data_IF_989423648421
#
_entry.id   IF_989423648421
#
_cell.length_a   1.000
_cell.length_b   1.000
_cell.length_c   1.000
_cell.angle_alpha   90.00
_cell.angle_beta   90.00
_cell.angle_gamma   90.00
#
_symmetry.space_group_name_H-M   'P 1'
#
loop_
_entity.id
_entity.type
_entity.pdbx_description
1 polymer ?
#
# COMPACT_ATOMS: atom_id res chain seq x y z
N UNK A 1 8.95 -42.02 8.48
CA UNK A 1 8.73 -40.82 9.16
C UNK A 1 9.78 -39.93 8.85
N UNK A 2 8.11 -38.90 8.20
CA UNK A 2 8.36 -38.21 7.39
C UNK A 2 9.00 -36.61 8.17
N UNK A 3 9.93 -36.04 8.40
CA UNK A 3 10.24 -35.21 9.17
C UNK A 3 9.38 -33.91 8.19
N UNK A 4 8.77 -33.43 8.71
CA UNK A 4 8.37 -32.43 8.87
C UNK A 4 9.55 -31.16 7.87
N UNK A 5 9.30 -30.94 7.27
CA UNK A 5 10.47 -29.65 6.67
C UNK A 5 9.56 -28.73 6.81
N UNK A 6 9.38 -28.02 7.92
CA UNK A 6 8.60 -26.59 8.16
C UNK A 6 9.53 -25.92 7.52
N UNK A 7 9.50 -25.07 6.24
CA UNK A 7 10.69 -24.29 5.73
C UNK A 7 10.62 -23.17 6.36
N UNK A 8 11.67 -23.10 7.34
CA UNK A 8 11.93 -21.93 7.69
C UNK A 8 12.36 -20.64 6.84
N UNK A 9 11.59 -19.71 6.90
CA UNK A 9 11.75 -18.66 6.11
C UNK A 9 12.81 -18.16 6.68
N UNK A 10 13.51 -17.80 5.82
CA UNK A 10 14.83 -16.34 5.56
C UNK A 10 14.03 -15.76 5.92
N UNK A 11 15.10 -15.24 7.40
CA UNK A 11 14.39 -13.72 8.23
C UNK A 11 14.63 -12.64 7.28
N UNK A 12 15.77 -13.14 6.33
CA UNK A 12 16.12 -11.59 5.39
C UNK A 12 14.87 -11.55 4.27
N UNK A 13 14.49 -12.77 4.12
CA UNK A 13 13.14 -12.03 2.94
C UNK A 13 12.17 -11.76 3.43
N UNK A 14 12.15 -12.28 4.73
CA UNK A 14 10.73 -11.47 5.49
C UNK A 14 10.84 -9.92 5.71
N UNK A 15 12.17 -9.63 5.81
CA UNK A 15 12.55 -7.91 6.18
C UNK A 15 12.40 -7.80 4.51
N UNK A 16 13.07 -8.13 3.79
CA UNK A 16 12.91 -7.31 2.59
C UNK A 16 11.45 -7.39 2.08
N UNK A 17 10.30 -8.16 2.35
CA UNK A 17 8.98 -7.98 2.14
C UNK A 17 8.39 -6.60 3.15
N UNK A 18 8.83 -6.60 4.31
CA UNK A 18 8.39 -5.73 5.30
C UNK A 18 9.10 -4.42 4.93
N UNK A 19 10.31 -4.15 4.58
CA UNK A 19 10.55 -2.47 3.86
C UNK A 19 9.78 -2.34 2.60
N UNK A 20 9.59 -3.46 1.83
CA UNK A 20 9.23 -3.32 0.89
C UNK A 20 7.78 -2.84 0.45
N UNK A 21 7.12 -3.18 1.47
CA UNK A 21 5.84 -3.27 2.06
C UNK A 21 5.61 -1.52 2.73
N UNK A 22 6.79 -1.22 3.67
CA UNK A 22 6.90 0.11 4.20
C UNK A 22 6.50 1.26 3.21
N UNK A 23 7.37 0.74 2.21
CA UNK A 23 7.79 1.72 0.94
C UNK A 23 6.58 2.56 0.40
N UNK A 24 5.91 1.23 0.21
CA UNK A 24 4.51 1.44 -0.07
C UNK A 24 3.53 2.59 -0.08
N UNK A 25 3.43 2.79 1.97
CA UNK A 25 2.82 3.54 2.63
C UNK A 25 3.49 5.26 2.31
N UNK A 26 4.39 5.02 2.19
CA UNK A 26 5.39 6.61 1.99
C UNK A 26 4.83 6.97 0.43
N UNK A 27 3.14 7.30 0.95
CA UNK A 27 2.65 8.06 -0.31
C UNK A 27 3.21 9.33 -0.78
N UNK A 28 3.17 10.32 0.16
CA UNK A 28 3.65 11.76 -0.34
C UNK A 28 5.45 11.85 -0.01
N UNK A 29 5.78 10.92 -0.14
CA UNK A 29 7.48 11.05 -0.46
C UNK A 29 7.79 10.99 -2.52
N UNK A 30 8.76 11.14 -3.24
CA UNK A 30 9.40 11.38 -3.69
C UNK A 30 10.99 11.11 -3.83
N UNK A 31 12.28 11.04 -4.54
CA UNK A 31 13.29 10.88 -4.47
C UNK A 31 13.37 11.01 -6.22
N UNK A 32 14.25 11.55 -6.23
CA UNK A 32 15.06 12.54 -8.02
C UNK A 32 13.33 12.30 -9.02
N UNK A 33 12.19 12.84 -8.31
CA UNK A 33 11.18 12.63 -8.81
C UNK A 33 10.44 11.23 -9.14
N UNK A 34 10.84 10.07 -8.68
CA UNK A 34 10.36 8.82 -8.43
C UNK A 34 9.69 9.01 -7.35
N UNK A 35 8.57 8.25 -7.38
CA UNK A 35 7.09 8.16 -6.47
C UNK A 35 8.02 7.04 -5.44
N UNK A 36 8.00 7.57 -3.80
CA UNK A 36 8.63 6.17 -2.96
C UNK A 36 7.87 4.97 -3.29
N UNK A 37 6.65 5.40 -3.01
CA UNK A 37 5.98 3.93 -3.48
C UNK A 37 5.52 3.11 -4.50
N UNK A 38 6.46 3.78 -6.00
CA UNK A 38 7.06 2.66 -6.70
C UNK A 38 8.24 2.30 -6.40
N UNK A 39 8.94 2.65 -5.88
CA UNK A 39 10.54 1.70 -5.58
C UNK A 39 9.71 0.70 -4.64
N UNK A 40 9.01 0.82 -3.45
CA UNK A 40 8.66 0.08 -2.70
C UNK A 40 7.63 -1.08 -3.88
N UNK A 41 6.40 -0.77 -5.00
CA UNK A 41 6.36 -2.17 -5.77
C UNK A 41 7.30 -2.74 -6.76
N UNK A 42 8.02 -1.60 -7.07
CA UNK A 42 9.26 -2.35 -7.99
C UNK A 42 9.84 -3.53 -7.25
N UNK A 43 10.39 -3.45 -6.16
CA UNK A 43 10.69 -4.13 -4.67
C UNK A 43 10.34 -5.39 -4.76
N UNK A 44 8.99 -5.18 -4.65
CA UNK A 44 7.81 -6.26 -4.58
C UNK A 44 8.34 -7.38 -5.23
N UNK A 45 7.63 -6.56 -6.84
CA UNK A 45 7.77 -6.98 -8.31
C UNK A 45 9.12 -8.51 -8.30
N UNK A 46 10.35 -7.28 -7.78
CA UNK A 46 11.50 -8.07 -8.56
C UNK A 46 11.79 -9.63 -7.52
N UNK A 47 11.04 -9.45 -6.19
CA UNK A 47 10.85 -10.42 -5.79
C UNK A 47 9.95 -11.31 -5.88
N UNK A 48 8.65 -11.16 -6.26
CA UNK A 48 8.03 -12.14 -7.21
C UNK A 48 8.25 -12.44 -8.49
N UNK A 49 8.88 -11.99 -8.93
CA UNK A 49 9.86 -12.50 -10.48
C UNK A 49 10.84 -13.52 -9.63
N UNK A 50 11.55 -13.57 -8.44
CA UNK A 50 12.14 -14.62 -8.01
C UNK A 50 11.71 -16.25 -7.71
N UNK A 51 10.41 -15.81 -7.84
CA UNK A 51 9.04 -16.91 -7.56
C UNK A 51 8.57 -16.82 -8.34
N UNK A 52 8.97 -16.98 -9.71
CA UNK A 52 7.69 -16.51 -10.73
C UNK A 52 6.84 -17.99 -11.12
N UNK A 53 7.24 -19.17 -10.69
CA UNK A 53 7.42 -20.71 -11.00
C UNK A 53 5.90 -20.78 -9.71
N UNK A 54 5.88 -19.85 -9.36
CA UNK A 54 4.48 -20.40 -8.19
C UNK A 54 3.03 -19.77 -8.85
N UNK A 55 3.27 -18.82 -9.40
CA UNK A 55 1.66 -18.25 -10.48
C UNK A 55 2.02 -18.20 -11.70
N UNK A 56 3.50 -19.11 -12.46
CA UNK A 56 3.01 -18.97 -13.96
C UNK A 56 2.29 -20.21 -14.25
N UNK A 57 1.11 -20.30 -14.49
CA UNK A 57 0.18 -20.88 -15.11
C UNK A 57 -0.29 -20.29 -15.97
N UNK A 58 -0.89 -20.92 -17.31
CA UNK A 58 -1.85 -21.02 -18.78
C UNK A 58 -2.72 -19.96 -18.29
N UNK A 59 -3.80 -20.06 -17.02
CA UNK A 59 -4.36 -19.54 -17.31
C UNK A 59 -4.35 -18.32 -16.42
N UNK A 60 -3.40 -18.12 -15.17
CA UNK A 60 -3.00 -16.49 -14.64
C UNK A 60 -2.05 -16.04 -15.86
N UNK A 61 -1.61 -16.07 -16.78
CA UNK A 61 -1.21 -15.41 -17.73
C UNK A 61 -2.21 -15.16 -19.06
N UNK A 62 -3.33 -16.07 -19.12
CA UNK A 62 -4.05 -14.88 -19.79
C UNK A 62 -4.82 -14.07 -19.01
N UNK A 63 -5.70 -14.29 -17.70
CA UNK A 63 -5.42 -12.83 -16.83
C UNK A 63 -5.02 -11.79 -16.66
N UNK A 64 -3.80 -12.04 -16.61
CA UNK A 64 -2.62 -11.09 -16.64
C UNK A 64 -2.56 -10.08 -17.88
N UNK A 65 -2.47 -11.06 -19.25
CA UNK A 65 -2.62 -10.59 -20.56
C UNK A 65 -3.54 -9.60 -21.00
N UNK A 66 -4.68 -9.99 -20.22
CA UNK A 66 -6.12 -9.33 -20.23
C UNK A 66 -5.90 -7.66 -19.40
N UNK A 67 -5.31 -7.96 -18.27
CA UNK A 67 -5.50 -6.78 -17.36
C UNK A 67 -4.10 -5.79 -17.75
N UNK A 68 -2.90 -6.03 -18.25
CA UNK A 68 -2.29 -5.20 -19.20
C UNK A 68 -2.86 -4.72 -19.54
N UNK A 69 -4.01 -5.37 -20.89
CA UNK A 69 -4.05 -4.88 -22.22
C UNK A 69 -5.32 -3.63 -21.84
N UNK A 70 -5.62 -3.96 -20.79
CA UNK A 70 -7.04 -3.25 -20.51
C UNK A 70 -6.18 -1.58 -19.82
N UNK A 71 -5.44 -1.67 -18.99
CA UNK A 71 -4.44 -0.57 -18.66
C UNK A 71 -3.31 -0.14 -20.11
N UNK A 72 -3.30 -0.39 -20.98
CA UNK A 72 -2.31 -0.49 -22.00
C UNK A 72 -2.97 0.29 -22.83
N UNK A 73 -3.91 0.04 -23.57
CA UNK A 73 -5.05 0.26 -24.51
C UNK A 73 -5.00 2.06 -24.40
N UNK A 74 -5.46 2.55 -23.35
CA UNK A 74 -5.99 4.01 -22.95
C UNK A 74 -4.57 5.00 -23.22
N UNK A 75 -3.47 4.03 -22.50
CA UNK A 75 -2.31 5.06 -22.48
C UNK A 75 -1.65 5.41 -24.11
N UNK A 76 -1.66 4.36 -25.11
CA UNK A 76 -0.99 4.02 -26.13
C UNK A 76 -1.96 5.15 -27.23
N UNK A 77 -3.45 4.93 -26.89
CA UNK A 77 -4.33 6.27 -27.22
C UNK A 77 -3.68 7.46 -27.45
N UNK A 78 -3.01 7.80 -26.11
CA UNK A 78 -3.15 8.68 -25.22
C UNK A 78 -1.59 9.36 -25.95
N UNK A 79 -0.35 8.32 -26.36
CA UNK A 79 0.76 8.96 -26.31
C UNK A 79 0.64 8.91 -28.27
N UNK A 80 -0.48 8.51 -28.79
CA UNK A 80 -0.71 8.38 -30.65
C UNK A 80 -1.57 9.37 -30.71
N UNK A 81 -2.01 10.45 -30.33
CA UNK A 81 -3.00 11.38 -30.45
C UNK A 81 -3.00 13.14 -29.75
N UNK A 82 -1.94 12.54 -28.59
CA UNK A 82 -1.29 14.23 -28.01
C UNK A 82 0.43 13.88 -28.18
N UNK A 83 0.74 15.16 -28.64
CA UNK A 83 2.24 15.78 -28.54
C UNK A 83 2.77 15.33 -27.19
N UNK A 84 3.64 14.68 -26.34
CA UNK A 84 4.31 14.08 -25.50
C UNK A 84 5.04 14.77 -25.26
N UNK A 85 5.59 15.16 -24.29
CA UNK A 85 7.30 15.99 -23.97
C UNK A 85 8.09 14.48 -23.59
N UNK A 86 9.53 15.04 -23.40
CA UNK A 86 9.97 13.30 -23.31
C UNK A 86 9.61 13.16 -21.37
N UNK A 87 9.71 14.11 -21.00
CA UNK A 87 9.05 13.87 -18.91
C UNK A 87 8.27 13.42 -19.09
N UNK A 88 7.06 13.63 -19.85
CA UNK A 88 5.66 13.07 -19.75
C UNK A 88 5.64 11.44 -20.43
N UNK A 89 6.70 11.46 -21.45
CA UNK A 89 6.78 10.15 -21.75
C UNK A 89 7.46 8.97 -20.17
N UNK A 90 8.62 9.42 -19.68
CA UNK A 90 9.46 9.02 -18.55
C UNK A 90 8.20 8.82 -17.62
N UNK A 91 7.70 9.79 -16.85
CA UNK A 91 6.62 9.45 -16.35
C UNK A 91 5.74 8.06 -16.67
N UNK A 92 4.97 8.74 -17.97
CA UNK A 92 3.73 7.25 -18.30
C UNK A 92 4.46 6.27 -18.38
N UNK A 93 5.65 6.09 -18.42
CA UNK A 93 6.66 4.86 -18.11
C UNK A 93 6.69 4.33 -16.85
N UNK A 94 6.58 5.12 -16.29
CA UNK A 94 7.39 4.31 -14.52
C UNK A 94 5.78 4.64 -13.94
N UNK A 95 4.80 4.97 -14.56
CA UNK A 95 3.16 4.66 -14.13
C UNK A 95 3.03 3.28 -14.83
N UNK A 96 3.33 2.91 -16.07
CA UNK A 96 3.29 1.75 -16.67
C UNK A 96 3.67 0.27 -15.97
N UNK A 97 5.05 0.58 -15.43
CA UNK A 97 5.41 -0.20 -14.94
C UNK A 97 5.14 -0.78 -13.50
N UNK A 98 4.83 0.66 -12.61
CA UNK A 98 4.47 0.63 -11.63
C UNK A 98 2.62 -0.47 -11.67
N UNK A 99 1.76 -0.33 -12.71
CA UNK A 99 0.76 -1.00 -12.59
C UNK A 99 0.94 -2.41 -13.04
N UNK A 100 1.43 -2.71 -13.89
CA UNK A 100 2.27 -3.89 -14.41
C UNK A 100 2.89 -5.12 -13.46
N UNK A 101 3.66 -4.04 -12.27
CA UNK A 101 4.51 -4.42 -11.03
C UNK A 101 3.56 -5.18 -9.99
N UNK A 102 2.21 -4.23 -10.01
CA UNK A 102 1.23 -4.19 -9.45
C UNK A 102 0.89 -5.68 -9.45
N UNK A 103 0.06 -5.92 -11.35
CA UNK A 103 -0.65 -7.10 -11.60
C UNK A 103 0.09 -8.56 -11.09
N UNK A 104 1.21 -8.16 -11.51
CA UNK A 104 2.00 -9.61 -11.36
C UNK A 104 2.40 -10.15 -9.61
N UNK A 105 2.75 -8.81 -8.40
CA UNK A 105 2.31 -8.88 -7.14
C UNK A 105 1.14 -9.47 -7.20
N UNK A 106 0.02 -8.63 -7.39
CA UNK A 106 -1.12 -9.40 -6.80
C UNK A 106 -1.31 -11.18 -7.13
N UNK A 107 -1.02 -11.25 -8.12
CA UNK A 107 -1.12 -12.53 -8.46
C UNK A 107 -0.13 -13.98 -7.75
N UNK A 108 1.06 -12.74 -7.19
CA UNK A 108 2.12 -13.69 -6.72
C UNK A 108 1.56 -13.69 -4.84
N UNK A 109 0.98 -12.92 -4.64
CA UNK A 109 0.25 -12.67 -3.27
C UNK A 109 -0.54 -13.98 -3.26
N UNK A 110 -1.49 -14.28 -4.22
CA UNK A 110 -2.34 -15.15 -4.00
C UNK A 110 -1.79 -16.55 -4.16
N UNK A 111 -1.04 -17.04 -4.65
CA UNK A 111 -0.34 -17.80 -4.96
C UNK A 111 0.76 -18.06 -3.86
N UNK A 112 1.39 -17.68 -3.49
CA UNK A 112 2.37 -17.31 -2.48
C UNK A 112 1.73 -17.91 -0.69
N UNK A 113 0.40 -16.76 -0.94
CA UNK A 113 0.14 -16.95 0.37
C UNK A 113 -0.48 -18.18 0.73
N UNK A 114 -0.95 -18.81 -0.34
CA UNK A 114 -1.74 -19.70 -0.13
C UNK A 114 -0.40 -21.56 -0.62
N UNK A 115 -0.06 -21.29 -1.08
CA UNK A 115 1.34 -22.21 -1.07
C UNK A 115 2.20 -22.49 -0.12
N UNK A 116 2.56 -21.44 0.42
CA UNK A 116 3.74 -21.47 2.09
C UNK A 116 3.14 -20.98 2.80
N UNK A 117 3.31 -21.62 3.84
CA UNK A 117 2.72 -21.49 5.22
C UNK A 117 3.35 -19.95 6.02
N UNK A 118 2.92 -18.78 5.86
CA UNK A 118 4.07 -17.96 5.95
C UNK A 118 3.43 -16.97 7.10
N UNK A 119 3.61 -18.33 8.65
CA UNK A 119 3.14 -18.09 9.57
C UNK A 119 3.65 -16.46 10.41
N UNK A 120 5.10 -16.53 9.95
CA UNK A 120 6.24 -15.67 10.43
C UNK A 120 6.33 -14.16 9.72
N UNK A 121 5.82 -14.41 8.00
CA UNK A 121 5.25 -12.71 8.12
C UNK A 121 4.00 -12.17 8.96
N UNK A 122 3.22 -12.60 8.82
CA UNK A 122 2.12 -12.03 9.59
C UNK A 122 2.30 -11.77 10.84
N UNK A 123 3.37 -12.60 11.55
CA UNK A 123 3.23 -11.67 12.88
C UNK A 123 4.48 -10.56 13.14
N UNK A 124 5.28 -10.73 11.59
CA UNK A 124 5.68 -9.17 11.57
C UNK A 124 4.61 -7.70 11.41
N UNK A 125 3.36 -8.22 10.97
CA UNK A 125 2.59 -7.12 10.65
C UNK A 125 2.20 -6.00 11.64
N UNK A 126 2.08 -6.77 12.95
CA UNK A 126 2.18 -5.97 14.14
C UNK A 126 3.19 -4.66 13.92
N UNK A 127 4.28 -4.66 13.49
CA UNK A 127 5.68 -3.54 13.02
C UNK A 127 5.28 -2.44 12.74
N UNK A 128 4.96 -2.94 11.26
CA UNK A 128 4.41 -2.24 9.99
C UNK A 128 2.94 -1.65 10.69
N UNK A 129 1.66 -2.29 11.65
CA UNK A 129 0.61 -1.75 12.21
C UNK A 129 1.15 -0.39 12.85
N UNK A 130 1.99 -0.80 13.95
CA UNK A 130 2.52 0.00 14.92
C UNK A 130 3.16 1.52 14.56
N UNK A 131 4.15 1.20 13.34
CA UNK A 131 4.46 2.18 13.13
C UNK A 131 3.96 3.47 11.92
N UNK A 132 2.89 2.50 11.53
CA UNK A 132 2.20 3.58 10.23
C UNK A 132 1.17 4.28 11.51
N UNK A 133 0.95 3.61 12.79
CA UNK A 133 -0.34 4.58 13.36
C UNK A 133 0.35 5.44 14.48
N UNK A 134 1.47 5.00 14.60
CA UNK A 134 2.67 6.19 15.76
C UNK A 134 2.87 7.25 14.47
N UNK A 135 3.21 6.51 13.46
CA UNK A 135 3.62 8.16 12.46
C UNK A 135 2.18 9.14 11.94
N UNK A 136 1.49 8.25 12.00
CA UNK A 136 0.00 9.13 11.62
C UNK A 136 -0.18 9.83 12.78
N UNK A 137 -0.31 9.36 14.06
CA UNK A 137 -1.10 10.36 14.87
C UNK A 137 0.78 11.51 15.60
N UNK A 138 1.61 10.92 14.97
CA UNK A 138 2.84 12.28 15.42
C UNK A 138 2.79 13.00 14.33
N UNK A 139 2.02 12.88 13.09
CA UNK A 139 1.77 13.76 11.97
C UNK A 139 0.89 14.88 12.29
N UNK A 140 0.10 14.09 12.80
CA UNK A 140 -1.50 14.70 12.87
C UNK A 140 -1.67 15.50 14.00
N UNK A 141 -0.58 15.15 15.31
CA UNK A 141 -0.09 16.41 16.54
C UNK A 141 0.36 17.39 15.93
N UNK A 142 1.46 16.59 15.27
CA UNK A 142 2.31 18.18 14.15
C UNK A 142 2.16 19.14 13.81
N UNK A 143 1.04 18.22 13.40
CA UNK A 143 -0.03 19.70 11.97
C UNK A 143 -0.67 20.74 13.14
N UNK A 144 -1.72 19.93 14.07
CA UNK A 144 -2.62 20.95 14.79
C UNK A 144 -1.70 22.00 15.47
N UNK A 145 -0.75 21.48 16.14
CA UNK A 145 0.57 21.82 17.36
C UNK A 145 1.93 23.10 16.27
N UNK A 146 1.55 22.74 14.86
CA UNK A 146 2.69 23.53 14.17
C UNK A 146 4.05 22.88 14.48
N UNK A 147 4.63 22.21 14.77
CA UNK A 147 5.48 21.33 15.39
C UNK A 147 6.18 20.58 13.87
N UNK A 148 7.32 20.43 13.96
CA UNK A 148 8.34 19.97 12.68
C UNK A 148 7.80 18.91 11.99
N UNK A 149 7.24 18.62 11.02
CA UNK A 149 6.75 17.12 10.42
C UNK A 149 7.90 16.87 9.02
N UNK A 150 7.72 15.75 8.57
CA UNK A 150 8.77 15.48 7.67
C UNK A 150 8.29 15.77 6.04
N UNK A 151 8.97 16.52 5.46
CA UNK A 151 8.70 17.44 4.24
C UNK A 151 8.25 16.73 3.33
N UNK A 152 7.11 17.09 3.06
CA UNK A 152 5.83 16.39 2.11
C UNK A 152 6.69 16.58 0.76
N UNK A 153 7.29 16.12 -0.50
CA UNK A 153 8.04 16.73 -1.78
C UNK A 153 7.68 16.01 -3.06
N UNK A 154 6.21 15.49 -2.79
CA UNK A 154 5.30 14.87 -3.93
C UNK A 154 4.33 15.42 -4.00
N UNK A 155 3.85 16.36 -5.22
CA UNK A 155 2.81 17.01 -5.68
C UNK A 155 1.90 16.25 -5.83
N UNK A 156 0.44 16.69 -5.14
CA UNK A 156 -0.83 15.71 -5.25
C UNK A 156 -1.31 15.90 -6.78
N UNK A 157 -2.67 15.09 -6.73
CA UNK A 157 -2.93 14.66 -7.99
C UNK A 157 -3.83 15.47 -8.65
N UNK A 158 -3.21 16.91 -8.82
CA UNK A 158 -4.16 17.75 -9.51
C UNK A 158 -4.16 17.99 -11.03
N UNK A 159 -4.95 18.74 -11.70
CA UNK A 159 -4.79 18.45 -13.00
C UNK A 159 -3.67 19.34 -13.57
N UNK A 160 -3.10 20.35 -12.77
CA UNK A 160 -2.62 21.57 -12.97
C UNK A 160 -1.13 21.55 -12.54
N UNK A 161 -0.53 20.22 -11.76
CA UNK A 161 0.70 19.84 -11.64
C UNK A 161 1.31 20.23 -10.11
N UNK A 162 1.36 21.61 -10.06
CA UNK A 162 1.53 22.57 -9.03
C UNK A 162 1.35 22.68 -7.91
N UNK A 163 0.30 22.18 -7.15
CA UNK A 163 -0.63 22.33 -6.04
C UNK A 163 0.12 21.47 -4.91
N UNK A 164 0.89 22.74 -3.86
CA UNK A 164 1.24 21.93 -2.57
C UNK A 164 0.45 21.21 -1.76
N UNK A 165 0.64 20.04 -0.94
CA UNK A 165 -0.14 19.25 -0.75
C UNK A 165 -0.63 19.77 0.41
N UNK A 166 -2.37 20.11 0.40
CA UNK A 166 -3.24 20.51 1.48
C UNK A 166 -2.80 19.71 2.80
N UNK A 167 -2.34 19.63 3.69
CA UNK A 167 -2.44 19.54 5.10
C UNK A 167 -4.03 20.15 6.02
N UNK A 168 -4.46 20.86 5.27
CA UNK A 168 -5.06 22.15 5.99
C UNK A 168 -7.00 22.21 5.24
N UNK A 169 -7.37 21.93 5.50
CA UNK A 169 -8.69 22.30 4.77
C UNK A 169 -9.61 22.89 5.95
N UNK A 170 -9.97 24.31 5.17
CA UNK A 170 -10.39 25.50 5.88
C UNK A 170 -12.08 25.10 6.37
N UNK A 171 -12.83 24.22 4.98
CA UNK A 171 -14.31 23.93 5.20
C UNK A 171 -14.48 22.54 5.89
N UNK A 172 -13.42 21.76 6.67
CA UNK A 172 -13.21 20.40 6.83
C UNK A 172 -12.83 20.33 7.94
N UNK A 173 -12.87 20.07 9.00
CA UNK A 173 -12.36 19.41 10.03
C UNK A 173 -11.18 18.50 10.14
N UNK A 174 -9.46 18.90 10.55
CA UNK A 174 -8.65 18.65 10.72
C UNK A 174 -9.04 16.84 10.34
N UNK A 175 -8.21 15.95 9.52
CA UNK A 175 -7.98 14.47 9.48
C UNK A 175 -6.67 14.28 9.18
N UNK A 176 -6.57 13.02 9.87
CA UNK A 176 -4.93 12.46 10.44
C UNK A 176 -5.15 11.42 8.32
N UNK A 177 -3.90 12.08 7.51
CA UNK A 177 -3.41 10.89 6.26
C UNK A 177 -2.21 10.55 6.73
N UNK A 178 -1.76 10.57 7.59
CA UNK A 178 -0.14 10.23 8.04
C UNK A 178 0.64 10.45 6.67
N UNK A 179 1.31 9.31 6.54
CA UNK A 179 2.29 9.38 5.31
C UNK A 179 1.65 9.52 3.41
N UNK A 180 0.36 9.76 3.80
CA UNK A 180 -0.60 9.72 2.29
C UNK A 180 -1.16 10.72 2.23
N UNK A 181 -1.25 11.13 0.96
CA UNK A 181 -1.53 12.70 -0.09
C UNK A 181 -3.12 12.63 0.68
N UNK A 182 -3.85 11.63 0.97
CA UNK A 182 -5.52 11.66 1.41
C UNK A 182 -5.45 10.99 2.49
N UNK A 183 -6.81 11.33 3.50
CA UNK A 183 -7.08 10.28 4.32
C UNK A 183 -7.50 9.13 3.81
N UNK A 184 -8.02 8.86 3.03
CA UNK A 184 -9.04 7.90 2.18
C UNK A 184 -7.75 6.81 1.74
N UNK A 185 -6.67 6.83 1.65
CA UNK A 185 -5.21 6.34 0.81
C UNK A 185 -5.16 5.58 2.40
N UNK A 186 -4.66 6.66 3.60
CA UNK A 186 -4.35 6.05 4.54
C UNK A 186 -5.04 4.57 5.31
N UNK A 187 -6.61 5.38 5.08
CA UNK A 187 -7.22 3.66 5.54
C UNK A 187 -7.45 2.79 4.66
N UNK A 188 -7.39 2.56 3.52
CA UNK A 188 -7.34 1.78 2.31
C UNK A 188 -6.23 0.88 2.39
N UNK A 189 -5.01 1.08 2.93
CA UNK A 189 -3.91 0.24 3.32
C UNK A 189 -3.76 0.24 4.91
N UNK A 190 -4.54 0.48 5.77
CA UNK A 190 -3.74 0.72 7.24
C UNK A 190 -5.10 -0.39 7.87
N UNK A 191 -6.48 -0.27 7.27
CA UNK A 191 -7.89 -1.06 7.76
C UNK A 191 -7.38 -2.14 7.52
N UNK A 192 -7.16 -3.16 6.22
CA UNK A 192 -7.42 -4.19 6.15
C UNK A 192 -6.39 -5.19 6.96
N UNK A 193 -4.99 -4.55 7.03
CA UNK A 193 -4.36 -4.72 8.11
C UNK A 193 -4.76 -4.69 9.28
N UNK A 194 -5.00 -4.11 9.96
CA UNK A 194 -5.30 -3.95 11.47
C UNK A 194 -6.29 -4.73 11.78
N UNK A 195 -7.93 -5.04 11.04
CA UNK A 195 -8.47 -5.91 11.20
C UNK A 195 -8.21 -7.39 11.27
N UNK A 196 -7.47 -7.40 9.92
CA UNK A 196 -7.16 -9.03 9.70
C UNK A 196 -6.24 -9.56 10.93
N UNK A 197 -5.16 -8.65 11.26
CA UNK A 197 -4.19 -9.07 12.51
C UNK A 197 -4.82 -9.54 13.66
N UNK A 198 -5.91 -8.37 13.91
CA UNK A 198 -6.58 -8.55 15.06
C UNK A 198 -7.28 -9.84 15.13
N UNK A 199 -7.91 -10.28 13.77
CA UNK A 199 -8.52 -11.28 13.79
C UNK A 199 -8.45 -12.74 14.14
N UNK A 200 -6.27 -12.77 13.65
CA UNK A 200 -5.70 -14.19 13.98
C UNK A 200 -5.23 -13.97 15.08
N UNK A 201 -5.24 -12.99 15.62
CA UNK A 201 -4.20 -13.09 16.83
C UNK A 201 -5.23 -12.13 18.32
N UNK A 202 -6.40 -12.50 18.03
CA UNK A 202 -7.54 -12.73 18.79
C UNK A 202 -7.21 -11.74 20.39
N UNK A 203 -7.09 -10.42 20.06
CA UNK A 203 -6.64 -9.24 21.45
C UNK A 203 -5.64 -9.34 21.99
N UNK A 204 -4.41 -10.07 21.60
CA UNK A 204 -3.06 -10.07 22.24
C UNK A 204 -2.15 -8.99 22.45
N UNK A 205 -2.66 -8.11 22.03
CA UNK A 205 -1.89 -6.22 21.71
C UNK A 205 -3.03 -5.28 21.73
N UNK A 206 -3.50 -5.17 23.54
CA UNK A 206 -4.16 -3.96 23.36
C UNK A 206 -3.66 -2.72 23.51
N UNK A 207 -1.82 -2.54 23.46
CA UNK A 207 -1.68 -1.43 23.42
C UNK A 207 -1.85 -0.57 21.69
N UNK A 208 -1.41 -1.80 20.76
CA UNK A 208 -1.51 -1.95 19.35
C UNK A 208 -2.97 -1.67 19.00
N UNK A 209 -3.82 -2.29 19.19
CA UNK A 209 -5.50 -2.37 18.84
C UNK A 209 -5.87 -0.68 19.42
N UNK A 210 -5.49 0.13 20.79
CA UNK A 210 -5.65 1.59 20.97
C UNK A 210 -4.86 2.39 19.97
N UNK A 211 -3.49 2.24 19.77
CA UNK A 211 -2.70 3.18 18.90
C UNK A 211 -3.54 3.14 17.44
N UNK A 212 -3.74 2.03 17.27
CA UNK A 212 -4.45 1.76 15.53
C UNK A 212 -5.51 2.12 15.50
N UNK A 213 -6.88 1.76 16.36
CA UNK A 213 -7.93 2.37 16.62
C UNK A 213 -7.89 3.90 16.31
N UNK A 214 -7.12 4.93 17.27
CA UNK A 214 -7.11 6.24 17.75
C UNK A 214 -6.35 6.42 15.82
N UNK A 215 -5.52 6.32 15.13
CA UNK A 215 -4.90 6.39 14.31
C UNK A 215 -6.42 6.61 13.09
N UNK A 216 -6.87 5.53 12.90
CA UNK A 216 -7.97 4.82 12.15
C UNK A 216 -9.16 5.80 12.24
N UNK A 217 -9.00 5.96 13.87
CA UNK A 217 -10.40 7.16 13.60
C UNK A 217 -9.96 8.15 13.83
N UNK A 218 -8.74 9.29 13.88
CA UNK A 218 -8.30 10.72 13.25
C UNK A 218 -8.40 10.68 12.22
N UNK A 219 -8.50 9.83 10.87
CA UNK A 219 -9.01 9.94 9.47
C UNK A 219 -10.00 10.21 9.41
N UNK A 220 -10.84 10.12 10.46
CA UNK A 220 -12.65 10.62 9.93
C UNK A 220 -13.13 10.91 8.63
N UNK A 221 -12.45 9.16 8.36
CA UNK A 221 -12.95 8.71 6.81
C UNK A 221 -14.00 7.81 6.66
N UNK A 222 -14.80 8.24 5.53
CA UNK A 222 -16.18 7.91 5.51
C UNK A 222 -16.43 6.51 5.39
N UNK A 223 -14.79 6.22 4.26
CA UNK A 223 -14.45 4.74 3.83
C UNK A 223 -14.35 3.70 5.01
N UNK A 224 -14.12 4.95 6.22
CA UNK A 224 -13.74 3.46 7.47
C UNK A 224 -15.06 3.05 7.84
N UNK A 225 -16.25 4.42 8.14
CA UNK A 225 -17.34 3.87 8.39
C UNK A 225 -17.84 2.90 7.17
N UNK A 226 -17.92 3.03 5.94
CA UNK A 226 -18.26 2.12 5.27
C UNK A 226 -17.97 0.35 5.54
N UNK A 227 -16.97 0.58 5.83
CA UNK A 227 -16.00 -0.61 6.04
C UNK A 227 -16.46 -1.43 7.11
N UNK A 228 -16.58 -0.69 8.41
CA UNK A 228 -16.91 -1.53 9.27
C UNK A 228 -18.56 -1.90 9.44
N UNK A 229 -19.64 -0.69 8.66
CA UNK A 229 -20.69 -1.83 8.57
C UNK A 229 -20.83 -3.26 7.03
N UNK A 230 -19.94 -2.91 6.05
CA UNK A 230 -19.84 -4.13 5.13
C UNK A 230 -19.02 -5.86 6.30
N UNK A 231 -18.07 -4.92 7.07
CA UNK A 231 -17.38 -6.20 7.74
C UNK A 231 -18.21 -6.88 8.94
N UNK A 232 -19.24 -5.73 9.55
CA UNK A 232 -20.04 -6.26 10.53
C UNK A 232 -21.29 -7.22 9.86
N UNK A 233 -21.91 -7.06 8.40
CA UNK A 233 -22.86 -7.16 7.61
C UNK A 233 -22.22 -8.86 7.30
N UNK A 234 -21.05 -8.61 6.66
CA UNK A 234 -20.55 -10.18 6.28
C UNK A 234 -20.46 -11.18 7.54
N UNK A 235 -19.91 -10.71 8.76
CA UNK A 235 -19.86 -11.32 9.87
C UNK A 235 -21.52 -12.33 10.28
N UNK A 236 -22.02 -11.58 10.49
CA UNK A 236 -23.68 -11.56 10.74
C UNK A 236 -24.10 -12.79 9.63
N UNK A 237 -23.65 -13.28 8.47
CA UNK A 237 -24.49 -14.16 7.59
C UNK A 237 -23.45 -15.11 8.12
#
# INVERSE_FOLDING_TARGET
MQINKQSSQNTYEIMFLMVSVLLVFLDAYQIFGIPIPWLGMTLLFLFALTKYKLFYDSKNLVIVSILIAIVMIPQIIYIFFNEVSQGEIQYLFLRLLNIFSFVIVLLFSLTYFRNEKIMSFFDTWKYLIGVMSALTIYIFIAQIYDLSEFIRNRSNTNLFGDSDQSTFWLSEPHRAMGTFREPVLLISFLMPLVVLYLYKYKSSNYLLSIISGVALGLSRSNYLRLFLYTFSYVRLI
#
